data_IF_495976570217
#
_entry.id   IF_495976570217
#
_cell.length_a   1.000
_cell.length_b   1.000
_cell.length_c   1.000
_cell.angle_alpha   90.00
_cell.angle_beta   90.00
_cell.angle_gamma   90.00
#
_symmetry.space_group_name_H-M   'P 1'
#
loop_
_entity.id
_entity.type
_entity.pdbx_description
1 polymer ?
#
# COMPACT_ATOMS: atom_id res chain seq x y z
N UNK A 1 -8.74 -22.03 10.17
CA UNK A 1 -7.93 -20.95 10.47
C UNK A 1 -6.56 -21.35 10.84
N UNK A 2 -5.61 -21.93 9.89
CA UNK A 2 -4.25 -22.85 10.19
C UNK A 2 -3.37 -21.66 10.15
N UNK A 3 -2.57 -21.71 11.08
CA UNK A 3 -1.27 -21.02 11.61
C UNK A 3 -0.29 -20.57 10.88
N UNK A 4 -0.16 -21.43 9.36
CA UNK A 4 0.18 -21.30 8.17
C UNK A 4 -0.19 -19.77 7.23
N UNK A 5 -1.36 -19.55 7.69
CA UNK A 5 -2.03 -18.37 6.84
C UNK A 5 -1.82 -17.27 7.75
N UNK A 6 -1.18 -17.29 9.17
CA UNK A 6 -0.92 -16.37 10.07
C UNK A 6 0.90 -15.70 9.33
N UNK A 7 1.78 -16.28 8.63
CA UNK A 7 3.28 -16.69 8.53
C UNK A 7 3.18 -15.79 7.42
N UNK A 8 1.97 -16.17 6.56
CA UNK A 8 1.90 -15.65 5.10
C UNK A 8 1.51 -13.80 5.20
N UNK A 9 1.30 -13.94 6.53
CA UNK A 9 0.90 -12.34 6.79
C UNK A 9 2.21 -11.11 7.35
N UNK A 10 3.34 -11.55 6.83
CA UNK A 10 4.31 -10.80 6.83
C UNK A 10 4.36 -10.19 5.46
N UNK A 11 3.40 -9.80 4.81
CA UNK A 11 3.43 -9.31 3.32
C UNK A 11 4.36 -8.54 3.23
N UNK A 12 5.05 -7.75 2.27
CA UNK A 12 6.46 -6.92 1.57
C UNK A 12 4.80 -5.38 1.77
N UNK A 13 5.54 -4.30 2.83
CA UNK A 13 4.75 -3.41 2.82
C UNK A 13 4.08 -2.74 1.40
N UNK A 14 4.65 -2.83 -0.07
CA UNK A 14 4.39 -2.51 -0.91
C UNK A 14 4.23 -4.00 -2.24
N UNK A 15 3.03 -4.32 -2.44
CA UNK A 15 2.51 -5.16 -3.61
C UNK A 15 2.38 -4.49 -4.81
N UNK A 16 2.83 -5.31 -6.23
CA UNK A 16 2.55 -4.53 -7.59
C UNK A 16 1.49 -5.98 -8.06
N UNK A 17 0.47 -5.32 -8.74
CA UNK A 17 -0.69 -6.09 -8.95
C UNK A 17 -0.20 -5.89 -10.51
N UNK A 18 0.28 -7.05 -10.81
CA UNK A 18 0.91 -7.08 -12.53
C UNK A 18 -0.19 -7.17 -13.64
N UNK A 19 -1.43 -7.31 -13.35
CA UNK A 19 -2.30 -6.89 -14.48
C UNK A 19 -2.65 -5.77 -14.76
N UNK A 20 -3.09 -4.70 -13.73
CA UNK A 20 -3.15 -3.10 -14.22
C UNK A 20 -2.09 -1.98 -13.31
N UNK A 21 -0.68 -2.73 -13.02
CA UNK A 21 0.01 -1.84 -12.25
C UNK A 21 -0.42 -0.81 -11.21
N UNK A 22 -1.17 -1.16 -10.43
CA UNK A 22 -1.50 -0.45 -9.36
C UNK A 22 -0.43 -1.12 -8.06
N UNK A 23 -0.23 -0.37 -7.34
CA UNK A 23 0.82 -0.96 -5.99
C UNK A 23 -0.31 -0.77 -4.76
N UNK A 24 -0.34 -1.78 -3.78
CA UNK A 24 -0.99 -2.17 -2.69
C UNK A 24 0.17 -1.06 -1.63
N UNK A 25 -0.27 -0.23 -1.22
CA UNK A 25 0.61 0.17 0.24
C UNK A 25 -0.03 -0.43 1.64
N UNK A 26 0.98 -0.83 2.44
CA UNK A 26 0.64 -1.43 3.49
C UNK A 26 1.04 -0.33 5.20
N UNK A 27 0.59 0.13 5.79
CA UNK A 27 0.80 0.86 6.78
C UNK A 27 1.60 -0.12 8.01
N UNK A 28 0.46 -0.71 8.49
CA UNK A 28 0.65 -1.90 9.37
C UNK A 28 1.81 -2.68 9.49
N UNK A 29 2.63 -2.73 8.47
CA UNK A 29 3.97 -3.47 8.35
C UNK A 29 5.72 -2.16 8.71
N UNK A 30 4.79 -1.21 7.99
CA UNK A 30 5.83 -0.14 7.85
C UNK A 30 7.27 0.21 9.10
N UNK A 31 6.84 -0.62 10.41
CA UNK A 31 8.17 -0.90 11.57
C UNK A 31 8.67 -1.83 11.86
N UNK A 32 8.16 -3.17 11.22
CA UNK A 32 8.02 -4.53 11.51
C UNK A 32 9.91 -4.62 11.61
N UNK A 33 10.12 -5.62 12.84
CA UNK A 33 11.37 -5.98 13.01
C UNK A 33 12.14 -4.95 13.77
N UNK A 34 11.48 -3.88 13.98
CA UNK A 34 12.00 -3.08 15.07
C UNK A 34 12.19 -3.56 16.35
N UNK A 35 13.70 -3.44 16.65
CA UNK A 35 14.32 -3.63 18.34
C UNK A 35 14.33 -2.40 19.22
N UNK A 36 14.37 -1.17 19.01
CA UNK A 36 14.77 -0.14 19.33
C UNK A 36 13.56 0.71 19.07
N UNK A 37 12.93 2.16 20.12
CA UNK A 37 12.33 3.07 19.59
C UNK A 37 13.41 3.87 18.39
N UNK A 38 14.29 3.91 18.55
CA UNK A 38 15.39 5.01 17.25
C UNK A 38 15.07 4.03 16.19
N UNK A 39 15.08 2.57 16.17
CA UNK A 39 15.02 1.55 14.80
C UNK A 39 13.22 1.89 14.26
N UNK A 40 12.16 1.73 14.98
CA UNK A 40 11.62 1.84 14.70
C UNK A 40 10.97 3.69 14.16
N UNK A 41 11.70 4.49 14.43
CA UNK A 41 11.50 5.73 14.27
C UNK A 41 11.94 5.65 12.69
N UNK A 42 13.22 5.22 13.23
CA UNK A 42 13.95 5.22 11.32
C UNK A 42 13.32 4.41 10.16
N UNK A 43 12.71 3.12 10.50
CA UNK A 43 11.48 2.53 9.68
C UNK A 43 10.70 3.40 8.84
N UNK A 44 10.11 4.38 9.69
CA UNK A 44 8.73 4.83 9.85
C UNK A 44 9.18 6.32 8.46
N UNK A 45 10.69 6.67 8.72
CA UNK A 45 11.09 7.54 7.88
C UNK A 45 11.54 7.68 6.77
N UNK A 46 12.28 5.53 6.55
CA UNK A 46 12.29 5.12 5.37
C UNK A 46 11.39 4.57 4.64
N UNK A 47 10.14 4.42 5.71
CA UNK A 47 8.60 4.24 4.51
C UNK A 47 8.65 5.93 3.67
N UNK A 48 8.25 6.83 4.60
CA UNK A 48 7.72 7.98 3.95
C UNK A 48 8.67 8.08 2.99
N UNK A 49 9.88 8.54 2.75
CA UNK A 49 10.75 9.07 1.69
C UNK A 49 10.23 7.78 0.90
N UNK A 50 10.39 6.20 0.76
CA UNK A 50 9.61 5.67 -0.18
C UNK A 50 7.96 5.79 -0.73
N UNK A 51 7.40 6.14 0.17
CA UNK A 51 5.90 7.07 -0.49
C UNK A 51 6.22 8.46 -1.52
N UNK A 52 7.64 9.30 -1.10
CA UNK A 52 7.50 10.71 -1.61
C UNK A 52 8.25 10.08 -3.13
N UNK A 53 9.19 8.95 -2.99
CA UNK A 53 9.88 8.53 -4.27
C UNK A 53 8.42 7.76 -5.24
N UNK A 54 7.69 7.05 -5.01
CA UNK A 54 6.69 6.87 -5.78
C UNK A 54 5.66 7.99 -6.53
N UNK A 55 5.67 8.95 -5.25
CA UNK A 55 4.42 10.08 -5.63
C UNK A 55 5.88 10.91 -7.29
N UNK A 56 7.14 10.91 -6.72
CA UNK A 56 8.24 11.82 -7.31
C UNK A 56 8.39 10.97 -9.18
N UNK A 57 7.61 9.79 -8.99
CA UNK A 57 7.78 8.95 -9.93
C UNK A 57 6.50 8.69 -11.09
N UNK A 58 5.67 9.81 -10.24
CA UNK A 58 4.06 9.71 -11.33
C UNK A 58 3.48 9.00 -10.71
N UNK A 59 3.05 8.43 -9.45
CA UNK A 59 2.18 7.39 -8.57
C UNK A 59 1.56 8.95 -7.47
N UNK A 60 0.07 7.88 -7.80
CA UNK A 60 -0.74 8.80 -7.01
C UNK A 60 -2.04 7.79 -6.12
N UNK A 61 -2.33 7.79 -4.79
CA UNK A 61 -3.17 7.57 -4.29
C UNK A 61 -4.33 7.38 -5.56
N UNK A 62 -5.04 6.39 -5.33
CA UNK A 62 -6.20 5.92 -6.13
C UNK A 62 -7.35 6.45 -5.07
N UNK A 63 -7.48 6.54 -3.96
CA UNK A 63 -8.62 7.20 -2.74
C UNK A 63 -7.88 7.21 -1.89
N UNK A 64 -8.62 7.82 -0.22
CA UNK A 64 -7.74 7.62 0.71
C UNK A 64 -7.51 6.63 1.43
N UNK A 65 -6.14 6.52 2.24
CA UNK A 65 -6.27 5.45 2.79
C UNK A 65 -7.23 4.59 3.91
N UNK A 66 -7.46 3.74 3.95
CA UNK A 66 -8.77 2.83 5.33
C UNK A 66 -7.39 1.80 5.95
N UNK A 67 -7.65 1.60 7.42
CA UNK A 67 -7.05 0.80 8.03
C UNK A 67 -5.98 0.30 7.32
N UNK A 68 -4.94 1.34 7.22
CA UNK A 68 -3.62 1.07 6.78
C UNK A 68 -3.47 0.42 5.68
N UNK A 69 -4.28 0.48 4.91
CA UNK A 69 -4.62 -0.03 3.07
C UNK A 69 -4.65 1.23 2.75
N UNK A 70 -4.14 1.32 1.30
CA UNK A 70 -4.13 2.08 -0.02
C UNK A 70 -3.54 1.61 -1.05
N UNK A 71 -3.78 1.93 -1.98
CA UNK A 71 -3.97 1.76 -3.85
C UNK A 71 -3.30 3.08 -4.28
N UNK A 72 -2.36 2.71 -5.24
CA UNK A 72 -1.73 3.66 -5.94
C UNK A 72 -1.48 3.58 -7.20
N UNK A 73 -1.80 4.42 -8.28
CA UNK A 73 -1.36 4.02 -9.26
C UNK A 73 -0.94 5.04 -10.48
N UNK A 74 -0.26 5.21 -11.42
CA UNK A 74 -0.01 6.26 -12.36
C UNK A 74 -1.07 7.09 -12.58
N UNK A 75 -1.07 8.30 -11.96
CA UNK A 75 -2.04 9.57 -12.47
C UNK A 75 -2.90 9.78 -11.66
N UNK A 76 -3.01 8.84 -10.72
CA UNK A 76 -3.83 9.28 -9.22
C UNK A 76 -5.60 8.48 -9.62
N UNK A 77 -5.77 8.66 -8.77
CA UNK A 77 -7.58 9.00 -8.61
C UNK A 77 -8.20 9.63 -9.43
N UNK A 78 -9.03 8.96 -10.47
CA UNK A 78 -10.23 9.97 -11.51
C UNK A 78 -11.05 10.11 -10.52
N UNK A 79 -11.53 11.63 -11.36
CA UNK A 79 -12.49 12.26 -9.89
C UNK A 79 -13.17 11.41 -9.49
N UNK A 80 -13.74 12.27 -8.37
CA UNK A 80 -14.55 11.34 -7.60
C UNK A 80 -16.39 11.39 -8.12
N UNK A 81 -16.68 10.44 -8.41
CA UNK A 81 -17.43 9.95 -9.45
C UNK A 81 -17.72 8.71 -10.43
N UNK A 82 -15.86 8.41 -10.37
CA UNK A 82 -15.97 6.83 -11.75
C UNK A 82 -16.10 5.86 -10.14
N UNK A 83 -16.76 5.01 -10.10
CA UNK A 83 -16.75 4.02 -9.74
C UNK A 83 -16.16 3.13 -10.67
N UNK A 84 -15.27 2.09 -10.71
CA UNK A 84 -15.13 1.01 -11.59
C UNK A 84 -16.61 0.45 -11.81
N UNK A 85 -17.44 0.91 -12.65
CA UNK A 85 -18.60 0.23 -13.03
C UNK A 85 -18.20 -1.23 -14.03
N UNK A 86 -17.95 -2.22 -13.09
CA UNK A 86 -17.73 -3.54 -13.99
C UNK A 86 -17.36 -4.06 -12.47
N UNK A 87 -18.01 -5.32 -11.94
CA UNK A 87 -18.44 -6.41 -11.92
C UNK A 87 -20.26 -6.76 -10.93
N UNK A 88 -21.22 -6.45 -11.98
CA UNK A 88 -22.12 -7.08 -11.83
C UNK A 88 -23.05 -7.66 -12.87
N UNK A 89 -22.19 -8.34 -13.50
CA UNK A 89 -23.04 -8.88 -14.89
C UNK A 89 -23.72 -10.25 -14.34
N UNK A 90 -25.27 -9.98 -14.26
CA UNK A 90 -26.22 -10.92 -14.62
C UNK A 90 -25.85 -12.64 -14.03
#
# INVERSE_FOLDING_TARGET
MNESELEAAHGEPIFECPECGSLTIRGRWAMDGARTLTDAAQKLRDYAHELEHMRSSGLELSAPVEDDYGIVRPGGAPPDGVLDADEDGV
#
